data_IF_104337140246
#
_entry.id   IF_104337140246
#
_cell.length_a   1.000
_cell.length_b   1.000
_cell.length_c   1.000
_cell.angle_alpha   90.00
_cell.angle_beta   90.00
_cell.angle_gamma   90.00
#
_symmetry.space_group_name_H-M   'P 1'
#
loop_
_entity.id
_entity.type
_entity.pdbx_description
1 polymer ?
#
# COMPACT_ATOMS: atom_id res chain seq x y z
N UNK A 1 -8.43 11.81 2.88
CA UNK A 1 -7.27 11.11 3.41
C UNK A 1 -5.80 11.89 3.85
N UNK A 2 -5.93 12.03 2.37
CA UNK A 2 -4.55 13.13 1.80
C UNK A 2 -4.34 14.18 2.78
N UNK A 3 -4.53 14.93 3.03
CA UNK A 3 -4.50 15.96 3.90
C UNK A 3 -3.74 15.87 5.44
N UNK A 4 -4.49 14.95 5.92
CA UNK A 4 -3.89 14.57 7.12
C UNK A 4 -2.80 14.28 6.95
N UNK A 5 -2.02 13.30 5.99
CA UNK A 5 -0.76 12.81 5.89
C UNK A 5 -0.16 13.90 5.25
N UNK A 6 -0.43 14.77 4.55
CA UNK A 6 0.50 16.01 4.52
C UNK A 6 0.74 16.62 5.06
N UNK A 7 0.10 16.70 6.09
CA UNK A 7 0.48 17.59 7.71
C UNK A 7 0.69 16.55 8.38
N UNK A 8 0.71 15.58 8.50
CA UNK A 8 2.23 14.28 9.32
C UNK A 8 3.39 14.52 8.34
N UNK A 9 3.63 14.06 7.06
CA UNK A 9 4.83 14.25 6.35
C UNK A 9 5.63 15.96 6.32
N UNK A 10 4.62 16.78 6.42
CA UNK A 10 5.33 18.25 6.94
C UNK A 10 5.99 18.23 8.19
N UNK A 11 5.35 17.50 9.33
CA UNK A 11 5.55 17.80 10.76
C UNK A 11 6.98 16.91 10.65
N UNK A 12 7.37 15.76 10.11
CA UNK A 12 8.06 15.11 9.35
C UNK A 12 9.98 15.79 9.24
N UNK A 13 9.27 16.69 8.31
CA UNK A 13 10.18 17.32 7.37
C UNK A 13 10.50 18.48 8.05
N UNK A 14 9.92 19.03 8.90
CA UNK A 14 10.18 20.33 10.14
C UNK A 14 11.23 19.59 11.29
N UNK A 15 11.01 18.29 11.67
CA UNK A 15 11.86 17.50 12.52
C UNK A 15 12.73 17.14 11.74
N UNK A 16 13.28 16.95 10.16
CA UNK A 16 14.24 16.60 9.57
C UNK A 16 15.31 18.34 9.64
N UNK A 17 14.54 18.73 9.11
CA UNK A 17 15.55 20.35 8.28
C UNK A 17 15.54 20.98 9.56
N UNK A 18 14.59 21.03 10.21
CA UNK A 18 14.89 22.15 11.78
C UNK A 18 15.70 21.83 12.83
N UNK A 19 15.11 20.29 13.30
CA UNK A 19 15.57 19.80 14.45
C UNK A 19 17.20 18.94 14.54
N UNK A 20 17.18 17.88 13.50
CA UNK A 20 18.00 17.04 13.37
C UNK A 20 19.92 18.08 13.07
N UNK A 21 19.30 18.98 12.37
CA UNK A 21 20.32 19.48 12.53
C UNK A 21 21.10 20.44 13.83
N UNK A 22 20.65 21.01 14.33
CA UNK A 22 20.04 21.65 15.53
C UNK A 22 20.61 20.67 17.37
N UNK A 23 20.85 19.73 17.06
CA UNK A 23 20.91 18.31 17.86
C UNK A 23 22.25 19.06 18.66
N UNK A 24 22.41 19.10 19.76
CA UNK A 24 23.27 19.98 20.60
C UNK A 24 24.98 18.92 20.43
N UNK A 25 25.98 19.57 20.74
CA UNK A 25 26.99 18.73 20.67
C UNK A 25 27.26 17.84 21.56
N UNK A 26 27.48 16.32 21.34
CA UNK A 26 27.72 15.68 22.39
C UNK A 26 28.60 14.50 22.06
N UNK A 27 28.87 13.55 22.88
CA UNK A 27 30.09 12.40 21.96
C UNK A 27 29.06 11.76 21.09
N UNK A 28 27.16 11.32 21.45
CA UNK A 28 26.27 10.41 20.69
C UNK A 28 25.62 10.98 19.40
N UNK A 29 26.41 12.80 18.90
CA UNK A 29 25.68 13.66 18.12
C UNK A 29 25.07 12.98 17.07
N UNK A 30 26.00 12.39 16.06
CA UNK A 30 25.80 11.75 14.81
C UNK A 30 24.96 10.36 15.10
N UNK A 31 25.38 9.79 16.16
CA UNK A 31 24.45 8.51 16.07
C UNK A 31 23.04 8.84 16.42
N UNK A 32 22.97 9.89 16.96
CA UNK A 32 21.67 10.31 17.70
C UNK A 32 20.91 11.48 16.40
N UNK A 33 21.60 11.97 15.43
CA UNK A 33 21.00 12.31 14.38
C UNK A 33 20.88 11.21 13.26
N UNK A 34 21.14 10.42 12.97
CA UNK A 34 21.39 9.31 11.96
C UNK A 34 19.96 8.38 12.62
N UNK A 35 19.99 8.22 13.97
CA UNK A 35 18.70 7.26 14.42
C UNK A 35 17.15 8.23 14.46
N UNK A 36 17.04 9.60 13.90
CA UNK A 36 16.30 10.39 14.37
C UNK A 36 16.29 10.35 12.73
N UNK A 37 17.53 10.35 11.95
CA UNK A 37 16.77 10.52 10.37
C UNK A 37 16.57 9.12 10.41
N UNK A 38 16.86 7.46 10.73
CA UNK A 38 16.48 6.63 9.95
C UNK A 38 14.81 6.55 10.79
N UNK A 39 14.24 6.93 11.89
CA UNK A 39 13.08 6.74 12.63
C UNK A 39 12.37 7.64 11.47
N UNK A 40 12.64 8.99 10.68
CA UNK A 40 12.09 9.44 10.31
C UNK A 40 11.39 9.08 8.33
N UNK A 41 12.64 8.66 8.13
CA UNK A 41 12.21 7.48 7.03
C UNK A 41 11.54 6.41 7.07
N UNK A 42 11.79 5.63 8.48
CA UNK A 42 10.30 4.60 8.86
C UNK A 42 9.00 4.96 9.07
N UNK A 43 8.70 6.28 9.49
CA UNK A 43 7.53 6.88 9.86
C UNK A 43 6.95 7.67 8.65
N UNK A 44 7.30 7.72 7.68
CA UNK A 44 7.14 8.14 6.40
C UNK A 44 6.42 6.66 5.79
N UNK A 45 7.27 5.83 5.76
CA UNK A 45 6.89 4.32 5.21
C UNK A 45 5.74 3.58 5.76
N UNK A 46 5.34 3.67 6.89
CA UNK A 46 4.24 3.39 8.53
C UNK A 46 2.95 4.19 7.72
N UNK A 47 3.44 5.21 7.88
CA UNK A 47 2.04 6.06 7.21
C UNK A 47 1.86 5.48 5.51
N UNK A 48 2.58 5.49 4.63
CA UNK A 48 1.67 5.03 3.38
C UNK A 48 1.50 3.57 3.70
N UNK A 49 2.23 2.36 4.49
CA UNK A 49 1.47 1.71 4.82
C UNK A 49 -0.01 1.43 5.47
N UNK A 50 0.25 2.32 6.25
CA UNK A 50 -1.60 2.78 7.04
C UNK A 50 -2.52 3.00 5.78
N UNK A 51 -2.19 4.09 5.11
CA UNK A 51 -2.61 4.43 4.28
C UNK A 51 -3.62 3.09 3.23
N UNK A 52 -2.98 2.62 2.45
CA UNK A 52 -2.90 1.30 2.02
C UNK A 52 -3.86 0.25 2.83
N UNK A 53 -3.69 -0.02 4.13
CA UNK A 53 -4.17 -0.58 4.92
C UNK A 53 -6.12 0.02 4.89
N UNK A 54 -5.62 1.15 5.32
CA UNK A 54 -7.09 2.12 5.59
C UNK A 54 -7.83 2.06 4.19
N UNK A 55 -6.97 2.23 3.38
CA UNK A 55 -7.86 2.29 1.86
C UNK A 55 -8.49 0.55 1.25
N UNK A 56 -8.01 -0.27 1.86
CA UNK A 56 -8.52 -1.80 1.02
C UNK A 56 -9.43 -2.24 2.52
N UNK A 57 -9.32 -1.99 3.17
CA UNK A 57 -10.65 -2.12 4.83
C UNK A 57 -11.62 -1.31 4.43
N UNK A 58 -11.58 0.22 4.03
CA UNK A 58 -12.84 0.92 3.37
C UNK A 58 -12.82 0.54 2.17
N UNK A 59 -12.64 -0.35 1.37
CA UNK A 59 -13.31 -0.57 0.09
C UNK A 59 -14.20 -2.12 0.42
N UNK A 60 -13.19 -2.79 1.41
CA UNK A 60 -13.84 -3.91 1.71
C UNK A 60 -15.43 -3.70 2.20
N UNK A 61 -15.59 -2.77 3.05
CA UNK A 61 -16.70 -2.30 3.75
C UNK A 61 -17.34 -2.12 3.25
N UNK A 62 -17.37 -0.96 2.21
CA UNK A 62 -18.51 -0.34 1.21
C UNK A 62 -18.87 -1.64 0.26
N UNK A 63 -17.78 -2.13 -0.07
CA UNK A 63 -18.11 -3.61 -1.01
C UNK A 63 -18.81 -4.38 -0.73
N UNK A 64 -18.51 -4.48 0.79
CA UNK A 64 -19.77 -5.64 0.68
C UNK A 64 -20.98 -4.73 1.04
N UNK A 65 -20.99 -4.09 1.69
CA UNK A 65 -22.78 -2.92 2.10
C UNK A 65 -23.49 -3.19 0.39
N UNK A 66 -22.65 -3.05 -0.29
CA UNK A 66 -23.06 -2.99 -1.96
C UNK A 66 -23.64 -4.36 -2.43
N UNK A 67 -23.49 -4.78 -1.61
CA UNK A 67 -23.32 -6.32 -2.49
C UNK A 67 -22.74 -7.12 -2.88
N UNK A 68 -21.44 -6.80 -3.09
CA UNK A 68 -20.27 -7.21 -3.80
C UNK A 68 -20.61 -9.07 -4.43
N UNK A 69 -20.64 -9.84 -5.18
CA UNK A 69 -20.57 -10.91 -5.33
C UNK A 69 -19.44 -11.72 -6.60
N UNK A 70 -19.17 -12.93 -6.38
CA UNK A 70 -18.19 -12.91 -7.21
C UNK A 70 -18.06 -13.00 -8.79
N UNK A 71 -19.32 -12.56 -9.14
CA UNK A 71 -19.29 -12.08 -10.44
C UNK A 71 -18.60 -10.55 -10.91
N UNK A 72 -18.45 -9.69 -10.08
CA UNK A 72 -18.21 -8.33 -9.53
C UNK A 72 -16.72 -8.01 -9.30
N UNK A 73 -16.21 -9.27 -9.02
CA UNK A 73 -14.42 -9.52 -8.85
C UNK A 73 -13.89 -9.36 -10.04
N UNK A 74 -12.73 -8.88 -9.74
CA UNK A 74 -11.67 -8.78 -10.97
C UNK A 74 -11.01 -9.81 -11.03
N UNK A 75 -10.41 -10.26 -12.23
CA UNK A 75 -9.58 -11.93 -12.35
C UNK A 75 -8.89 -12.43 -11.74
N UNK A 76 -8.37 -11.30 -11.02
CA UNK A 76 -7.44 -11.40 -9.97
C UNK A 76 -7.65 -11.92 -8.68
N UNK A 77 -8.79 -11.25 -8.07
CA UNK A 77 -8.98 -11.67 -6.99
C UNK A 77 -10.40 -13.29 -6.93
N UNK A 78 -11.26 -13.16 -8.06
CA UNK A 78 -11.63 -14.33 -8.31
C UNK A 78 -11.10 -15.64 -8.53
N UNK A 79 -9.76 -15.56 -9.05
CA UNK A 79 -9.46 -16.74 -8.95
C UNK A 79 -8.67 -17.14 -7.21
N UNK A 80 -8.20 -15.97 -6.44
CA UNK A 80 -8.47 -16.33 -4.92
C UNK A 80 -9.49 -17.08 -4.47
N UNK A 81 -10.44 -16.82 -4.77
CA UNK A 81 -11.88 -17.15 -4.40
C UNK A 81 -12.05 -18.16 -4.89
N UNK A 82 -12.15 -18.73 -6.26
CA UNK A 82 -12.29 -19.58 -6.63
C UNK A 82 -10.84 -21.11 -6.19
N UNK A 83 -9.80 -20.57 -6.23
CA UNK A 83 -8.94 -21.51 -5.69
C UNK A 83 -9.40 -21.97 -3.89
N UNK A 84 -10.03 -21.06 -3.50
CA UNK A 84 -10.19 -21.32 -2.24
C UNK A 84 -11.03 -22.74 -1.64
N UNK A 85 -12.26 -22.66 -3.32
CA UNK A 85 -13.27 -24.07 -3.19
C UNK A 85 -12.26 -25.48 -4.09
N UNK A 86 -11.16 -24.91 -4.20
CA UNK A 86 -10.37 -26.28 -4.70
C UNK A 86 -11.52 -27.39 -4.29
N UNK A 87 -10.61 -27.90 -3.39
CA UNK A 87 -11.26 -29.53 -2.87
C UNK A 87 -12.73 -29.60 -3.11
N UNK A 88 -13.75 -28.59 -2.53
CA UNK A 88 -15.26 -28.68 -3.26
C UNK A 88 -15.39 -29.29 -4.49
N UNK A 89 -14.91 -28.38 -5.57
CA UNK A 89 -14.72 -28.78 -6.48
C UNK A 89 -14.01 -29.98 -6.82
N UNK A 90 -13.18 -30.30 -6.33
CA UNK A 90 -12.67 -31.50 -7.00
C UNK A 90 -13.63 -32.71 -6.28
N UNK A 91 -14.19 -32.72 -5.64
CA UNK A 91 -15.49 -33.35 -4.68
C UNK A 91 -16.49 -33.72 -5.84
N UNK A 92 -16.70 -32.46 -6.00
CA UNK A 92 -17.97 -32.77 -7.30
C UNK A 92 -17.53 -33.63 -8.31
N UNK A 93 -16.78 -33.87 -8.74
CA UNK A 93 -16.14 -34.56 -10.00
C UNK A 93 -16.10 -36.53 -9.47
N UNK A 94 -16.50 -36.26 -8.28
CA UNK A 94 -16.10 -37.91 -7.42
C UNK A 94 -17.34 -38.23 -6.86
N UNK A 95 -18.39 -37.88 -7.09
CA UNK A 95 -20.14 -37.90 -6.66
C UNK A 95 -20.77 -38.59 -7.53
N UNK A 96 -21.64 -39.66 -6.95
CA UNK A 96 -22.82 -40.26 -8.03
C UNK A 96 -23.55 -38.99 -9.05
N UNK A 97 -24.67 -38.85 -9.89
CA UNK A 97 -24.77 -37.94 -10.88
C UNK A 97 -25.84 -37.27 -9.92
N UNK A 98 -26.78 -37.84 -9.15
CA UNK A 98 -27.63 -36.89 -8.50
C UNK A 98 -27.24 -36.31 -7.10
N UNK A 99 -26.29 -37.04 -7.03
CA UNK A 99 -25.47 -36.05 -5.90
C UNK A 99 -24.86 -34.96 -6.08
N UNK A 100 -23.99 -35.53 -7.27
CA UNK A 100 -23.71 -34.02 -8.01
C UNK A 100 -23.99 -32.95 -8.76
N UNK A 101 -25.36 -33.30 -9.22
CA UNK A 101 -26.42 -32.15 -8.93
C UNK A 101 -26.37 -30.90 -8.04
N UNK A 102 -26.77 -31.76 -6.97
CA UNK A 102 -26.90 -31.32 -5.71
C UNK A 102 -25.77 -30.15 -5.22
N UNK A 103 -24.48 -30.98 -5.07
CA UNK A 103 -23.05 -30.72 -4.60
C UNK A 103 -23.14 -29.31 -5.54
N UNK A 104 -23.34 -29.21 -7.14
CA UNK A 104 -22.73 -28.04 -8.06
C UNK A 104 -23.75 -27.44 -7.69
N UNK A 105 -24.93 -27.48 -7.47
CA UNK A 105 -26.17 -26.11 -7.19
C UNK A 105 -25.89 -25.89 -6.19
N UNK A 106 -25.13 -26.68 -5.02
CA UNK A 106 -25.10 -25.69 -3.53
C UNK A 106 -23.43 -24.79 -3.93
N UNK A 107 -22.51 -25.35 -4.70
CA UNK A 107 -21.88 -24.65 -5.04
C UNK A 107 -21.74 -23.06 -5.87
N UNK A 108 -22.55 -23.25 -7.20
CA UNK A 108 -22.87 -21.94 -8.18
C UNK A 108 -23.70 -21.23 -7.16
N UNK A 109 -24.87 -21.57 -5.69
CA UNK A 109 -25.34 -20.67 -4.98
C UNK A 109 -24.83 -19.97 -4.18
N UNK A 110 -23.52 -20.57 -3.43
CA UNK A 110 -22.60 -19.79 -3.43
C UNK A 110 -21.53 -18.53 -3.60
N UNK A 111 -21.29 -18.98 -4.97
CA UNK A 111 -20.59 -17.58 -5.86
C UNK A 111 -21.77 -16.84 -5.99
N UNK A 112 -23.15 -17.14 -6.12
CA UNK A 112 -24.46 -16.08 -6.23
C UNK A 112 -24.16 -14.84 -5.12
N UNK A 113 -23.84 -15.65 -3.68
CA UNK A 113 -24.10 -15.07 -2.57
C UNK A 113 -23.16 -13.98 -2.55
N UNK A 114 -23.94 -12.64 -1.81
CA UNK A 114 -22.68 -11.37 -1.39
C UNK A 114 -21.61 -11.69 -0.52
N UNK A 115 -20.70 -11.25 -0.72
CA UNK A 115 -19.63 -11.51 0.10
C UNK A 115 -19.99 -10.46 1.34
N UNK A 116 -19.85 -10.89 2.30
CA UNK A 116 -19.27 -10.46 3.78
C UNK A 116 -17.96 -9.72 4.08
N UNK A 117 -17.91 -8.72 4.64
CA UNK A 117 -16.57 -7.99 4.97
C UNK A 117 -15.49 -8.93 5.14
N UNK A 118 -16.29 -9.41 6.16
CA UNK A 118 -15.34 -11.26 6.66
C UNK A 118 -14.29 -11.97 5.40
N UNK A 119 -15.26 -11.92 4.93
CA UNK A 119 -15.12 -12.70 3.30
C UNK A 119 -14.01 -12.18 2.59
N UNK A 120 -14.36 -11.13 2.25
CA UNK A 120 -13.40 -10.52 0.81
C UNK A 120 -12.42 -9.85 2.09
N UNK A 121 -12.10 -9.99 3.67
CA UNK A 121 -10.98 -9.79 3.90
C UNK A 121 -10.05 -10.88 3.93
N UNK A 122 -10.26 -12.12 3.42
CA UNK A 122 -9.86 -13.56 3.32
C UNK A 122 -8.72 -12.94 1.98
N UNK A 123 -9.48 -12.42 1.08
CA UNK A 123 -8.67 -12.16 -0.16
C UNK A 123 -8.08 -10.69 -0.72
N UNK A 124 -9.06 -9.89 0.00
CA UNK A 124 -8.36 -8.45 -0.23
C UNK A 124 -8.32 -7.93 1.14
N UNK A 125 -6.97 -7.60 1.41
CA UNK A 125 -6.12 -7.20 2.83
C UNK A 125 -4.89 -6.92 2.38
N UNK A 126 -4.18 -6.12 3.44
CA UNK A 126 -3.35 -5.26 3.68
C UNK A 126 -1.95 -6.61 3.68
N UNK A 127 -1.29 -6.29 3.23
CA UNK A 127 0.23 -7.74 3.32
C UNK A 127 1.44 -6.54 3.41
N UNK A 128 2.37 -7.33 3.81
CA UNK A 128 3.19 -6.15 4.06
C UNK A 128 4.65 -5.94 2.72
N UNK A 129 4.92 -4.64 2.44
CA UNK A 129 5.50 -4.68 1.24
C UNK A 129 6.60 -5.00 1.29
N UNK A 130 6.69 -6.49 0.00
CA UNK A 130 7.61 -6.75 -0.32
C UNK A 130 7.76 -6.61 -1.58
N UNK A 131 9.30 -7.16 -2.90
CA UNK A 131 9.11 -7.16 -3.93
C UNK A 131 7.84 -8.41 -4.85
N UNK A 132 8.00 -9.77 -4.38
CA UNK A 132 6.99 -10.70 -4.54
C UNK A 132 5.36 -10.27 -4.80
N UNK A 133 5.00 -9.29 -3.10
CA UNK A 133 3.78 -8.82 -3.48
C UNK A 133 3.58 -7.72 -3.80
N UNK A 134 4.40 -6.74 -4.44
CA UNK A 134 4.05 -5.48 -5.07
C UNK A 134 4.28 -6.04 -6.62
N UNK A 135 4.88 -6.98 -7.06
CA UNK A 135 4.88 -7.40 -8.05
C UNK A 135 3.22 -8.83 -8.72
N UNK A 136 3.07 -9.15 -7.51
CA UNK A 136 1.92 -9.89 -7.68
C UNK A 136 0.84 -9.59 -6.93
N UNK A 137 0.65 -9.71 -5.97
CA UNK A 137 -1.03 -9.71 -4.81
C UNK A 137 -1.28 -8.35 -4.74
N UNK A 138 -0.51 -7.27 -4.87
CA UNK A 138 -1.05 -6.02 -4.99
C UNK A 138 -1.19 -5.45 -6.92
N UNK A 139 -0.92 -6.59 -7.44
CA UNK A 139 -1.57 -6.00 -8.96
C UNK A 139 -2.87 -6.28 -8.94
N UNK A 140 -3.07 -7.40 -8.04
CA UNK A 140 -4.73 -8.15 -8.21
C UNK A 140 -5.61 -7.43 -7.17
N UNK A 141 -5.03 -6.72 -6.23
CA UNK A 141 -5.80 -5.63 -5.30
C UNK A 141 -5.93 -4.57 -5.90
N UNK A 142 -4.92 -4.41 -6.73
CA UNK A 142 -4.92 -2.46 -7.65
C UNK A 142 -5.65 -2.82 -8.49
N UNK A 143 -6.08 -3.90 -9.42
CA UNK A 143 -6.78 -4.04 -10.06
C UNK A 143 -8.31 -4.05 -9.91
N UNK A 144 -8.54 -4.43 -8.64
CA UNK A 144 -10.12 -4.72 -7.81
C UNK A 144 -10.73 -3.21 -7.41
N UNK A 145 -9.39 -2.62 -6.53
CA UNK A 145 -9.66 -1.70 -6.07
C UNK A 145 -9.37 -0.01 -6.84
N UNK A 146 -8.93 -0.59 -7.41
CA UNK A 146 -8.63 0.94 -8.55
C UNK A 146 -8.89 1.02 -10.12
N UNK A 147 -9.20 0.16 -10.27
CA UNK A 147 -9.73 -0.80 -11.66
C UNK A 147 -8.21 -0.79 -12.52
N UNK A 148 -7.29 -0.79 -12.04
CA UNK A 148 -5.79 -0.49 -12.97
C UNK A 148 -4.66 -1.58 -12.24
N UNK A 149 -4.86 -3.37 -12.89
CA UNK A 149 -3.74 -3.87 -12.41
C UNK A 149 -2.24 -3.49 -12.55
N UNK A 150 -2.31 -2.64 -13.46
CA UNK A 150 -0.67 -1.90 -13.62
C UNK A 150 -0.59 -0.93 -13.03
N UNK A 151 -1.26 -0.21 -12.04
CA UNK A 151 -1.11 1.01 -11.55
C UNK A 151 0.36 1.70 -10.97
N UNK A 152 0.61 0.86 -10.23
CA UNK A 152 2.06 1.23 -9.79
C UNK A 152 3.35 1.45 -11.17
N UNK A 153 3.11 0.91 -11.65
CA UNK A 153 3.91 0.37 -13.22
C UNK A 153 3.66 1.91 -13.89
N UNK A 154 2.48 2.05 -14.45
CA UNK A 154 2.07 3.08 -14.85
C UNK A 154 2.36 4.42 -14.33
N UNK A 155 2.24 4.75 -13.21
CA UNK A 155 2.43 5.88 -12.41
C UNK A 155 3.42 5.99 -12.17
N UNK A 156 3.73 7.23 -12.97
CA UNK A 156 5.21 7.80 -13.34
C UNK A 156 5.32 8.99 -12.10
N UNK A 157 6.37 8.63 -11.48
CA UNK A 157 6.83 9.84 -10.13
C UNK A 157 7.95 10.81 -10.46
N UNK A 158 7.89 11.89 -10.31
CA UNK A 158 8.92 12.74 -10.09
C UNK A 158 9.87 12.71 -8.42
N UNK A 159 11.25 12.73 -8.73
CA UNK A 159 11.88 13.48 -7.46
C UNK A 159 11.89 15.08 -7.44
N UNK A 160 12.54 15.35 -6.07
CA UNK A 160 12.35 16.78 -6.36
C UNK A 160 13.63 17.28 -5.86
N UNK A 161 13.70 18.08 -6.64
CA UNK A 161 15.24 18.82 -7.06
C UNK A 161 15.50 20.39 -6.47
N UNK A 162 15.67 20.59 -5.57
CA UNK A 162 15.63 22.12 -5.41
C UNK A 162 17.01 22.69 -5.81
N UNK A 163 16.73 22.94 -7.32
CA UNK A 163 18.33 23.24 -7.50
C UNK A 163 17.92 24.46 -8.47
N UNK A 164 18.12 25.85 -7.50
CA UNK A 164 18.08 27.01 -7.67
C UNK A 164 19.55 27.15 -8.94
N UNK A 165 18.95 26.91 -10.20
CA UNK A 165 19.65 27.24 -10.98
C UNK A 165 19.35 27.04 -12.41
N UNK A 166 18.98 27.95 -12.72
CA UNK A 166 18.52 27.97 -14.16
C UNK A 166 19.03 27.28 -15.46
N UNK A 167 17.98 26.94 -15.90
CA UNK A 167 18.24 25.88 -17.28
C UNK A 167 18.24 24.47 -17.20
N UNK A 168 17.12 23.67 -17.73
CA UNK A 168 17.17 22.29 -17.74
C UNK A 168 16.87 21.64 -15.84
N UNK A 169 15.76 21.84 -15.69
CA UNK A 169 15.03 20.49 -14.74
C UNK A 169 15.23 19.17 -14.65
N UNK A 170 16.37 18.25 -14.66
CA UNK A 170 16.41 17.06 -14.70
C UNK A 170 15.38 16.51 -13.70
N UNK A 171 14.02 16.56 -14.51
CA UNK A 171 13.52 15.60 -13.28
C UNK A 171 13.48 13.86 -13.78
N UNK A 172 14.11 13.09 -12.95
CA UNK A 172 14.23 11.69 -12.60
C UNK A 172 13.00 11.37 -12.47
N UNK A 173 12.64 10.55 -13.71
CA UNK A 173 11.27 9.89 -13.76
C UNK A 173 11.54 8.87 -13.33
N UNK A 174 10.73 8.25 -12.28
CA UNK A 174 10.44 6.76 -11.89
C UNK A 174 9.50 6.50 -11.91
N UNK A 175 9.04 5.18 -12.42
CA UNK A 175 7.74 4.29 -11.92
C UNK A 175 7.71 4.19 -10.43
N UNK A 176 6.17 4.02 -9.91
CA UNK A 176 6.20 3.73 -8.53
C UNK A 176 6.26 2.67 -8.08
N UNK A 177 6.33 1.67 -9.13
CA UNK A 177 6.30 0.18 -8.24
C UNK A 177 8.07 0.24 -7.95
N UNK A 178 8.91 0.81 -9.15
CA UNK A 178 9.97 0.39 -8.66
C UNK A 178 10.67 1.23 -7.69
N UNK A 179 10.17 2.81 -7.91
CA UNK A 179 10.37 3.60 -6.28
C UNK A 179 10.00 2.68 -4.76
N UNK A 180 9.39 1.91 -4.58
CA UNK A 180 8.40 1.36 -4.01
C UNK A 180 9.30 -0.14 -3.46
N UNK A 181 9.65 -0.42 -4.41
CA UNK A 181 10.38 -1.43 -4.27
C UNK A 181 11.87 -1.36 -4.04
N UNK A 182 13.03 -0.06 -4.53
CA UNK A 182 13.97 0.72 -4.45
C UNK A 182 13.71 0.88 -2.58
N UNK A 183 13.13 1.48 -2.34
CA UNK A 183 12.88 1.92 -0.86
C UNK A 183 12.47 1.05 -0.08
N UNK A 184 11.90 -0.06 -0.38
CA UNK A 184 12.03 -1.44 0.79
C UNK A 184 13.22 -2.72 0.46
N UNK A 185 13.84 -2.37 -0.32
CA UNK A 185 14.95 -2.93 -0.25
C UNK A 185 16.26 -2.18 0.09
N UNK A 186 16.51 -1.19 -0.12
CA UNK A 186 17.88 -0.13 0.20
C UNK A 186 17.50 0.54 1.24
N UNK A 187 16.26 0.89 1.96
CA UNK A 187 16.74 1.49 2.95
C UNK A 187 15.42 1.23 4.04
N UNK A 188 14.33 0.60 4.29
CA UNK A 188 13.68 -0.45 4.86
C UNK A 188 14.55 -1.47 5.57
N UNK A 189 15.01 -2.14 4.41
CA UNK A 189 15.40 -3.49 4.94
C UNK A 189 17.12 -2.95 5.93
N UNK A 190 17.63 -2.40 5.21
CA UNK A 190 19.27 -1.62 5.76
C UNK A 190 18.97 -1.07 6.93
N UNK A 191 18.03 0.15 7.60
CA UNK A 191 17.51 0.36 8.51
C UNK A 191 17.14 -0.77 9.53
N UNK A 192 16.35 -1.39 9.57
CA UNK A 192 15.79 -2.82 10.19
C UNK A 192 17.50 -3.63 10.58
N UNK A 193 18.27 -3.19 9.55
CA UNK A 193 19.79 -4.58 10.01
C UNK A 193 20.59 -3.38 10.59
N UNK A 194 20.76 -1.99 10.28
CA UNK A 194 21.69 -1.31 10.89
C UNK A 194 21.70 0.16 11.12
N UNK A 195 20.09 0.16 11.78
CA UNK A 195 19.41 1.20 11.90
C UNK A 195 20.60 2.43 12.60
N UNK A 196 21.55 2.10 13.43
CA UNK A 196 22.08 3.29 13.87
C UNK A 196 23.15 3.71 13.38
N UNK A 197 23.71 2.83 12.34
CA UNK A 197 24.92 3.13 11.53
C UNK A 197 24.83 2.95 9.76
N UNK A 198 23.29 2.83 9.54
CA UNK A 198 22.86 3.29 8.28
C UNK A 198 22.95 4.56 7.69
N UNK A 199 23.50 5.31 7.18
CA UNK A 199 23.42 6.85 6.60
C UNK A 199 22.97 6.32 5.07
N UNK A 200 22.16 7.01 4.54
CA UNK A 200 21.40 7.17 3.21
C UNK A 200 22.09 8.23 2.17
N UNK A 201 23.36 7.88 1.79
CA UNK A 201 24.30 8.75 0.74
C UNK A 201 24.02 8.87 -0.88
N UNK A 202 22.59 8.52 -0.91
CA UNK A 202 21.85 8.61 -2.41
C UNK A 202 21.03 9.86 -2.75
N UNK A 203 22.15 10.37 -3.45
CA UNK A 203 20.80 11.76 -3.64
C UNK A 203 19.99 11.68 -3.77
N UNK A 204 19.20 10.75 -4.49
CA UNK A 204 17.82 10.39 -5.38
C UNK A 204 17.15 10.04 -3.84
N UNK A 205 17.36 10.06 -2.70
CA UNK A 205 16.90 9.42 -1.43
C UNK A 205 16.70 10.31 -0.31
N UNK A 206 17.04 11.96 -0.63
CA UNK A 206 17.03 12.80 0.20
C UNK A 206 15.54 12.59 0.80
N UNK A 207 15.45 13.36 1.67
CA UNK A 207 14.13 13.24 2.70
C UNK A 207 12.97 14.01 2.09
N UNK A 208 13.02 15.09 1.58
CA UNK A 208 12.28 16.25 1.21
C UNK A 208 11.74 15.35 0.07
N UNK A 209 12.76 14.66 -0.73
CA UNK A 209 12.39 13.96 -2.00
C UNK A 209 11.04 12.62 -1.85
N UNK A 210 11.99 11.83 -1.25
CA UNK A 210 11.24 10.58 -0.45
C UNK A 210 9.50 10.95 -0.50
N UNK A 211 9.94 11.58 0.75
CA UNK A 211 8.25 12.79 1.23
C UNK A 211 7.37 13.02 0.14
N UNK A 212 8.18 13.64 -1.11
CA UNK A 212 7.18 14.14 -2.05
C UNK A 212 7.00 13.01 -2.48
N UNK A 213 7.67 11.89 -3.25
CA UNK A 213 7.47 10.85 -3.71
C UNK A 213 6.64 10.02 -3.03
N UNK A 214 6.43 9.63 -1.64
CA UNK A 214 4.90 9.09 -1.32
C UNK A 214 3.96 10.11 -1.78
N UNK A 215 3.74 10.98 -1.30
CA UNK A 215 2.73 12.23 -1.67
C UNK A 215 1.97 11.81 -2.91
N UNK A 216 3.10 11.64 -4.19
CA UNK A 216 2.61 12.06 -5.20
C UNK A 216 1.83 10.09 -5.24
N UNK A 217 2.34 9.44 -5.20
CA UNK A 217 1.24 8.24 -4.93
C UNK A 217 0.47 8.09 -4.21
N UNK A 218 0.54 8.95 -2.84
CA UNK A 218 -1.18 8.54 -1.80
C UNK A 218 -1.93 9.23 -2.56
N UNK A 219 -1.97 10.45 -3.20
CA UNK A 219 -2.36 10.97 -4.11
C UNK A 219 -3.71 10.96 -5.08
N UNK A 220 -2.55 10.41 -6.11
CA UNK A 220 -3.06 9.18 -7.27
C UNK A 220 -4.15 8.03 -7.10
N UNK A 221 -3.41 7.36 -5.49
CA UNK A 221 -4.41 6.58 -5.68
C UNK A 221 -5.52 7.02 -4.70
N UNK A 222 -5.97 8.10 -3.96
CA UNK A 222 -6.96 8.46 -3.44
C UNK A 222 -8.19 8.59 -4.58
N UNK A 223 -7.40 9.76 -5.45
CA UNK A 223 -7.93 10.01 -6.59
C UNK A 223 -8.90 8.59 -7.80
N UNK A 224 -7.90 7.59 -7.93
CA UNK A 224 -7.99 6.78 -8.40
C UNK A 224 -8.87 5.47 -7.78
N UNK A 225 -9.14 5.81 -6.75
CA UNK A 225 -10.18 4.87 -5.27
C UNK A 225 -11.43 5.54 -6.15
N UNK A 226 -11.21 6.73 -5.62
CA UNK A 226 -12.77 7.61 -5.69
C UNK A 226 -12.92 7.74 -7.32
N UNK A 227 -12.11 7.93 -8.33
CA UNK A 227 -12.89 7.75 -9.92
C UNK A 227 -13.36 6.19 -10.18
N UNK A 228 -12.77 5.16 -9.60
CA UNK A 228 -13.04 4.32 -9.94
C UNK A 228 -14.58 3.38 -9.58
N UNK A 229 -14.51 3.95 -7.77
CA UNK A 229 -15.29 2.90 -6.69
C UNK A 229 -16.69 4.03 -6.45
N UNK A 230 -16.49 5.62 -6.77
CA UNK A 230 -17.24 6.23 -6.14
C UNK A 230 -17.48 6.04 -4.78
N UNK A 231 -16.34 5.51 -3.96
CA UNK A 231 -16.27 5.65 -2.72
C UNK A 231 -15.27 7.26 -1.93
N UNK A 232 -15.56 7.57 -1.35
CA UNK A 232 -15.12 8.93 -0.79
C UNK A 232 -13.80 7.98 0.42
N UNK A 233 -13.03 7.99 0.63
CA UNK A 233 -12.13 7.50 1.70
C UNK A 233 -12.19 8.09 3.42
N UNK A 234 -12.84 7.92 4.11
CA UNK A 234 -12.63 8.09 5.38
C UNK A 234 -12.17 7.20 6.22
N UNK A 235 -11.56 8.38 7.03
CA UNK A 235 -11.06 7.97 8.07
C UNK A 235 -11.38 6.90 8.95
N UNK A 236 -10.18 5.64 9.63
CA UNK A 236 -11.08 4.96 10.38
C UNK A 236 -10.82 5.95 11.82
N UNK A 237 -12.53 5.51 12.67
CA UNK A 237 -12.85 6.45 13.60
C UNK A 237 -11.76 6.11 14.87
N UNK A 238 -10.81 5.42 14.84
CA UNK A 238 -9.46 4.54 16.17
C UNK A 238 -8.38 5.14 15.68
N UNK A 239 -7.55 5.74 16.81
CA UNK A 239 -6.09 6.57 16.57
C UNK A 239 -5.08 5.01 15.80
N UNK A 240 -4.64 5.70 15.00
CA UNK A 240 -3.52 4.82 14.71
C UNK A 240 -2.74 4.23 15.49
N UNK A 241 -3.06 4.38 16.66
CA UNK A 241 -2.29 3.42 17.89
C UNK A 241 -2.88 2.44 18.74
N UNK A 242 -4.45 2.74 18.71
CA UNK A 242 -5.40 1.84 19.04
C UNK A 242 -5.49 0.29 18.29
N UNK A 243 -5.63 0.67 17.05
CA UNK A 243 -4.89 -0.86 15.98
C UNK A 243 -4.13 -1.65 16.71
N UNK A 244 -4.60 -2.49 17.95
CA UNK A 244 -3.67 -3.80 18.67
C UNK A 244 -4.34 -4.88 18.15
N UNK A 245 -2.76 -5.64 17.53
CA UNK A 245 -2.78 -6.50 16.68
C UNK A 245 -3.35 -8.16 17.87
#
# INVERSE_FOLDING_TARGET
MYTDIEQKFNAYKEIYNQIIPNIPPCAQRTKAQTLLENSLYLSVFTTFEWFIRTLIDDYVIKASEKGLCFNDLSAGIARYVFLSHEKRISELFNKTPDNQIGAFNSYYNTLKANFTANQLKTYIRFEFFHENKLNGYYKDVFEQVLGNRDFLNNLMINTYTDSISSSLETRHRQNALQFLIDFTGKVRNNIAHENSEFILSDDEYDFDSVVYRFLQIIKSIEETYMIHTGFELSLPRENLLDLSY
#
